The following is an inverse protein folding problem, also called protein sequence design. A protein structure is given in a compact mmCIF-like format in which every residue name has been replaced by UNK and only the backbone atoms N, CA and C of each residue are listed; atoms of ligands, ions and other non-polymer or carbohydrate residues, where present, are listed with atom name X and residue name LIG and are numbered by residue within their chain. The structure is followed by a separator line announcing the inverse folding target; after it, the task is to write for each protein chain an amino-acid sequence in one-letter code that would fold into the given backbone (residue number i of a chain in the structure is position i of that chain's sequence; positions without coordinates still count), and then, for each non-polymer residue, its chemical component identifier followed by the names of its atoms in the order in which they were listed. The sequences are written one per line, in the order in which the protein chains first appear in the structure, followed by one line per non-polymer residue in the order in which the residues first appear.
data_IF_424197072201
#
_entry.id   IF_424197072201
#
_cell.length_a   1.000
_cell.length_b   1.000
_cell.length_c   1.000
_cell.angle_alpha   90.00
_cell.angle_beta   90.00
_cell.angle_gamma   90.00
#
_symmetry.space_group_name_H-M   'P 1'
#
loop_
_entity.id
_entity.type
_entity.pdbx_description
1 polymer ?
#
# COMPACT_ATOMS: atom_id res chain seq x y z
N UNK A 1 3.08 30.36 5.85
CA UNK A 1 1.51 31.15 5.10
C UNK A 1 1.13 29.53 5.32
N UNK A 2 -0.08 29.41 6.91
CA UNK A 2 -0.34 28.70 7.35
C UNK A 2 -1.29 27.72 5.97
N UNK A 3 -0.46 26.04 5.91
CA UNK A 3 -1.73 25.23 5.41
C UNK A 3 -2.67 25.30 5.07
N UNK A 4 -3.61 25.25 3.87
CA UNK A 4 -5.26 24.80 4.28
C UNK A 4 -5.63 23.62 4.34
N UNK A 5 -4.39 22.77 4.43
CA UNK A 5 -5.26 21.34 4.42
C UNK A 5 -4.46 20.86 5.88
N UNK A 6 -3.47 21.54 6.50
CA UNK A 6 -2.77 20.80 7.77
C UNK A 6 -2.69 21.48 8.65
N UNK A 7 -2.93 21.04 9.94
CA UNK A 7 -3.33 21.27 11.78
C UNK A 7 -1.91 21.48 11.51
N UNK A 8 -1.38 22.23 13.00
CA UNK A 8 -0.12 22.18 13.75
C UNK A 8 0.12 20.49 14.11
N UNK A 9 -0.51 19.59 14.23
CA UNK A 9 -0.46 18.37 15.02
C UNK A 9 -0.05 17.85 13.46
N UNK A 10 -1.06 17.55 12.59
CA UNK A 10 -0.38 17.39 11.29
C UNK A 10 1.35 17.40 10.99
N UNK A 11 1.69 18.73 11.22
CA UNK A 11 3.19 18.62 11.26
C UNK A 11 3.89 17.96 12.07
N UNK A 12 3.34 17.66 13.18
CA UNK A 12 4.26 17.33 14.93
C UNK A 12 4.29 15.74 14.17
N UNK A 13 2.71 15.33 13.37
CA UNK A 13 3.04 13.52 13.07
C UNK A 13 3.85 14.05 12.31
N UNK A 14 4.50 14.55 10.90
CA UNK A 14 5.30 14.54 9.87
C UNK A 14 6.64 14.57 10.77
N UNK A 15 6.59 15.28 11.75
CA UNK A 15 8.23 15.29 12.10
C UNK A 15 8.23 14.08 13.31
N UNK A 16 7.94 13.28 13.86
CA UNK A 16 7.68 11.58 14.19
C UNK A 16 8.18 10.57 12.76
N UNK A 17 6.98 10.52 11.93
CA UNK A 17 7.58 9.91 11.19
C UNK A 17 8.73 9.91 10.65
N UNK A 18 9.41 11.63 10.09
CA UNK A 18 10.84 11.79 9.68
C UNK A 18 11.46 11.05 10.95
N UNK A 19 11.52 11.43 12.08
CA UNK A 19 12.55 10.88 13.05
C UNK A 19 12.45 9.64 13.03
N UNK A 20 11.27 8.94 12.94
CA UNK A 20 11.25 7.54 13.03
C UNK A 20 12.07 6.68 11.52
N UNK A 21 11.66 7.19 10.34
CA UNK A 21 12.38 7.11 9.41
C UNK A 21 13.62 6.65 8.82
N UNK A 22 14.36 8.02 9.95
CA UNK A 22 15.63 8.27 10.31
C UNK A 22 16.32 7.50 10.80
N UNK A 23 15.79 6.63 12.45
CA UNK A 23 16.13 5.83 12.76
C UNK A 23 16.12 4.57 12.26
N UNK A 24 15.14 4.22 11.65
CA UNK A 24 14.80 2.34 11.61
C UNK A 24 14.50 2.40 10.15
N UNK A 25 14.63 3.67 9.20
CA UNK A 25 14.29 2.87 7.78
C UNK A 25 16.06 3.16 6.89
N UNK A 26 16.15 4.16 7.17
CA UNK A 26 17.37 5.10 6.20
C UNK A 26 18.72 3.63 6.29
N UNK A 27 19.08 3.73 7.71
CA UNK A 27 20.20 2.70 7.95
C UNK A 27 20.35 1.53 7.17
N UNK A 28 19.35 0.82 6.81
CA UNK A 28 19.03 -0.73 6.48
C UNK A 28 18.43 -0.90 4.95
N UNK A 29 18.10 0.13 4.49
CA UNK A 29 17.91 0.37 3.06
C UNK A 29 18.59 -0.18 1.93
N UNK A 30 20.27 -0.18 1.83
CA UNK A 30 21.25 -1.04 0.78
C UNK A 30 21.25 -2.00 1.46
N UNK A 31 21.13 -2.73 2.35
CA UNK A 31 21.47 -3.88 2.63
C UNK A 31 19.98 -4.65 2.38
N UNK A 32 18.50 -4.32 2.83
CA UNK A 32 17.38 -4.78 2.49
C UNK A 32 17.03 -4.60 0.63
N UNK A 33 17.79 -3.83 0.36
CA UNK A 33 17.63 -3.87 -0.95
C UNK A 33 18.80 -5.14 -1.99
N UNK A 34 20.07 -5.07 -0.97
CA UNK A 34 20.55 -6.41 -1.13
C UNK A 34 20.45 -7.87 -1.00
N UNK A 35 19.80 -7.81 0.06
CA UNK A 35 19.08 -8.70 0.63
C UNK A 35 17.59 -9.22 0.02
N UNK A 36 17.32 -8.47 -0.81
CA UNK A 36 15.91 -8.45 -1.83
C UNK A 36 14.83 -8.48 -0.49
N UNK A 37 14.61 -8.24 0.42
CA UNK A 37 13.69 -8.19 1.42
C UNK A 37 13.99 -7.45 2.80
N UNK A 38 12.39 -6.81 3.06
CA UNK A 38 12.42 -5.42 4.53
C UNK A 38 12.45 -6.21 5.77
N UNK A 39 13.14 -6.28 6.71
CA UNK A 39 13.54 -6.80 8.07
C UNK A 39 12.00 -6.84 8.20
N UNK A 40 11.08 -7.88 8.92
CA UNK A 40 9.62 -7.75 10.07
C UNK A 40 9.72 -6.73 11.02
N UNK A 41 11.23 -6.81 11.49
CA UNK A 41 11.45 -6.12 12.81
C UNK A 41 10.79 -4.65 12.71
N UNK A 42 10.98 -3.58 11.64
CA UNK A 42 10.49 -2.66 11.43
C UNK A 42 9.11 -2.39 11.15
N UNK A 43 8.47 -3.23 10.85
CA UNK A 43 7.12 -3.45 10.23
C UNK A 43 6.43 -4.13 11.15
N UNK A 44 6.96 -4.29 12.55
CA UNK A 44 6.43 -4.61 13.77
C UNK A 44 6.73 -2.98 14.73
N UNK A 45 7.35 -2.62 14.45
CA UNK A 45 7.49 -1.38 15.10
C UNK A 45 6.72 -0.23 14.31
N UNK A 46 6.59 -0.31 13.31
CA UNK A 46 5.26 0.52 12.99
C UNK A 46 4.12 0.50 13.50
N UNK A 47 3.75 -1.06 13.37
CA UNK A 47 2.64 -1.00 13.94
C UNK A 47 2.22 -0.69 15.45
N UNK A 48 3.40 -1.16 15.89
CA UNK A 48 3.37 -0.83 17.95
C UNK A 48 3.36 0.85 17.97
N UNK A 49 3.78 1.41 16.57
CA UNK A 49 3.50 3.36 16.46
C UNK A 49 2.27 3.71 16.23
N UNK A 50 1.70 2.59 15.68
CA UNK A 50 0.17 2.88 15.32
C UNK A 50 0.62 3.27 13.47
N UNK A 51 1.21 3.23 13.05
CA UNK A 51 1.47 3.87 11.48
C UNK A 51 0.50 2.99 10.53
N UNK A 52 0.17 1.82 10.93
CA UNK A 52 -0.86 1.03 10.21
C UNK A 52 -1.98 0.96 10.23
N UNK A 53 -2.36 1.63 11.22
CA UNK A 53 -3.81 2.08 11.56
C UNK A 53 -4.70 3.49 11.91
N UNK A 54 -3.71 3.90 11.19
CA UNK A 54 -4.38 5.64 11.24
C UNK A 54 -5.83 5.94 11.02
N UNK A 55 -6.34 4.88 9.77
CA UNK A 55 -7.63 5.34 9.57
C UNK A 55 -8.54 3.73 9.83
N UNK A 56 -8.30 3.18 10.73
CA UNK A 56 -8.84 1.98 10.79
C UNK A 56 -9.01 2.17 12.43
N UNK A 57 -10.58 1.67 12.81
CA UNK A 57 -11.44 2.24 13.68
C UNK A 57 -10.68 1.70 14.86
N UNK A 58 -10.94 2.56 16.38
CA UNK A 58 -9.73 1.88 17.58
C UNK A 58 -10.35 0.26 18.29
N UNK A 59 -11.27 0.33 18.25
CA UNK A 59 -11.84 -1.22 18.18
C UNK A 59 -11.17 -2.54 17.37
N UNK A 60 -10.23 -2.15 16.51
CA UNK A 60 -9.62 -2.65 16.03
C UNK A 60 -8.39 -2.51 16.28
N UNK A 61 -7.50 -2.26 17.41
CA UNK A 61 -6.52 -1.45 17.54
C UNK A 61 -6.08 -0.08 16.94
N UNK A 62 -6.85 0.50 15.82
CA UNK A 62 -6.67 1.64 15.13
C UNK A 62 -6.49 3.12 15.52
N UNK A 63 -6.32 3.73 15.07
CA UNK A 63 -5.96 5.47 15.80
C UNK A 63 -7.22 6.66 15.22
N UNK A 64 -8.21 5.45 13.80
CA UNK A 64 -9.36 6.58 13.67
C UNK A 64 -9.08 8.05 12.87
N UNK A 65 -7.67 8.37 12.99
CA UNK A 65 -7.83 9.58 12.51
C UNK A 65 -8.27 9.56 11.03
N UNK A 66 -8.09 11.69 11.03
CA UNK A 66 -8.67 11.72 9.52
C UNK A 66 -7.47 11.66 8.30
N UNK A 67 -7.86 11.94 7.30
CA UNK A 67 -7.40 11.09 5.97
C UNK A 67 -6.14 12.00 5.79
N UNK A 68 -6.21 13.64 5.97
CA UNK A 68 -4.92 13.88 6.10
C UNK A 68 -3.63 13.72 6.57
N UNK A 69 -3.63 12.39 7.82
CA UNK A 69 -2.60 11.89 8.26
C UNK A 69 -2.21 10.66 7.44
N UNK A 70 -3.43 9.85 6.74
CA UNK A 70 -2.91 8.96 6.50
C UNK A 70 -2.01 9.97 4.92
N UNK A 71 -2.53 10.63 4.20
CA UNK A 71 -1.49 11.46 2.97
C UNK A 71 -0.74 11.68 3.62
N UNK A 72 -0.19 12.32 4.96
CA UNK A 72 0.97 12.66 5.47
C UNK A 72 2.40 11.90 5.52
N UNK A 73 1.45 10.57 5.64
CA UNK A 73 2.39 9.23 6.24
C UNK A 73 2.46 8.94 4.61
N UNK A 74 2.19 8.70 3.80
CA UNK A 74 2.07 8.38 2.41
C UNK A 74 3.16 9.22 1.46
N UNK A 75 2.95 10.33 1.93
CA UNK A 75 3.70 11.38 1.13
C UNK A 75 5.40 11.45 1.91
N UNK A 76 5.48 11.24 3.32
CA UNK A 76 6.84 10.87 4.02
C UNK A 76 7.28 9.22 3.64
N UNK A 77 6.40 8.43 3.11
CA UNK A 77 6.61 7.33 2.73
C UNK A 77 7.78 7.25 1.28
N UNK A 78 7.01 8.15 0.25
CA UNK A 78 7.65 8.81 -0.39
C UNK A 78 9.25 9.53 -0.66
N UNK A 79 9.43 10.20 0.44
CA UNK A 79 10.46 11.36 0.66
C UNK A 79 11.65 10.07 1.27
N UNK A 80 11.23 8.87 1.49
CA UNK A 80 12.32 8.10 2.07
C UNK A 80 13.56 7.60 1.11
N UNK A 81 12.85 7.95 -0.60
CA UNK A 81 13.59 7.47 -1.17
C UNK A 81 14.09 5.36 -0.99
N UNK A 82 13.47 5.05 -0.14
CA UNK A 82 13.37 3.67 0.05
C UNK A 82 12.47 3.11 -0.78
N UNK A 83 12.09 2.53 -1.98
CA UNK A 83 10.63 2.42 -2.93
C UNK A 83 10.37 1.29 -2.60
N UNK A 84 11.43 0.09 -2.25
CA UNK A 84 10.84 -1.40 -2.10
C UNK A 84 10.67 -1.39 -0.34
N UNK A 85 10.56 -0.47 0.36
CA UNK A 85 10.04 -0.41 1.93
C UNK A 85 8.33 -0.17 1.83
N UNK A 86 8.64 0.97 1.00
CA UNK A 86 7.40 1.33 0.75
C UNK A 86 6.41 1.22 0.23
N UNK A 87 6.49 -0.03 -1.00
CA UNK A 87 5.70 -0.93 -1.63
C UNK A 87 5.30 -1.74 -0.56
N UNK A 88 6.33 -2.64 0.39
CA UNK A 88 5.91 -3.44 1.18
C UNK A 88 4.63 -2.52 1.95
N UNK A 89 4.81 -1.77 3.10
CA UNK A 89 3.67 -0.70 3.92
C UNK A 89 2.75 -0.64 2.67
N UNK A 90 2.61 -0.15 1.39
CA UNK A 90 1.53 0.34 0.78
C UNK A 90 0.69 -0.96 0.51
N UNK A 91 1.26 -2.24 -0.07
CA UNK A 91 0.50 -3.01 -0.33
C UNK A 91 0.30 -4.07 1.06
N UNK A 92 0.75 -4.14 2.14
CA UNK A 92 0.12 -4.46 3.55
C UNK A 92 -1.07 -3.89 3.68
N UNK A 93 -0.47 -2.22 3.72
CA UNK A 93 -1.76 -1.25 4.47
C UNK A 93 -3.10 -1.11 3.61
N UNK A 94 -3.11 -0.49 2.62
CA UNK A 94 -3.90 0.14 1.45
C UNK A 94 -4.37 -1.53 0.56
N UNK A 95 -3.32 -2.18 0.43
CA UNK A 95 -4.56 -3.41 -0.52
C UNK A 95 -4.58 -4.34 0.15
N UNK A 96 -3.84 -5.02 0.73
CA UNK A 96 -5.04 -6.07 1.92
C UNK A 96 -5.67 -5.70 2.92
N UNK A 97 -5.39 -4.72 3.47
CA UNK A 97 -6.18 -5.09 5.16
C UNK A 97 -7.27 -3.65 4.96
N UNK A 98 -7.34 -2.92 3.66
CA UNK A 98 -8.40 -2.00 3.42
C UNK A 98 -9.56 -3.33 2.96
N UNK A 99 -9.36 -4.22 2.21
CA UNK A 99 -10.14 -5.23 1.95
C UNK A 99 -10.78 -6.07 3.38
N UNK A 100 -9.96 -6.05 3.79
CA UNK A 100 -10.67 -6.76 5.36
C UNK A 100 -11.28 -5.82 6.27
N UNK A 101 -10.90 -4.61 6.35
CA UNK A 101 -11.51 -3.60 7.20
C UNK A 101 -12.97 -3.39 6.35
N UNK A 102 -12.83 -3.11 4.96
CA UNK A 102 -14.29 -2.63 4.30
C UNK A 102 -15.68 -3.93 4.41
N UNK A 103 -14.68 -5.21 3.97
CA UNK A 103 -15.72 -6.45 3.92
C UNK A 103 -15.40 -7.53 4.31
N UNK A 104 -14.57 -7.65 5.05
CA UNK A 104 -14.40 -8.61 6.34
C UNK A 104 -15.40 -9.07 7.14
N UNK A 105 -15.97 -10.23 7.50
CA UNK A 105 -17.06 -10.67 8.96
C UNK A 105 -16.03 -9.97 9.93
N UNK A 106 -16.67 -9.69 11.14
CA UNK A 106 -15.98 -9.51 12.78
C UNK A 106 -14.83 -10.66 12.95
N UNK A 107 -15.56 -12.15 12.95
CA UNK A 107 -14.06 -12.86 12.59
C UNK A 107 -13.17 -12.53 11.60
N UNK A 108 -13.34 -12.25 10.47
CA UNK A 108 -12.08 -11.54 9.77
C UNK A 108 -10.69 -10.89 10.34
N UNK A 109 -11.91 -9.89 10.62
CA UNK A 109 -11.23 -8.40 11.19
C UNK A 109 -10.76 -9.08 12.57
N UNK A 110 -11.11 -9.62 13.62
CA UNK A 110 -10.07 -10.24 14.86
C UNK A 110 -8.92 -10.91 14.14
N UNK A 111 -9.41 -11.71 13.15
CA UNK A 111 -8.10 -13.05 12.57
C UNK A 111 -7.12 -12.25 11.90
N UNK A 112 -7.03 -11.40 11.44
CA UNK A 112 -6.51 -10.74 10.14
C UNK A 112 -6.01 -9.17 10.00
N UNK A 113 -7.54 -8.61 10.80
CA UNK A 113 -6.62 -6.72 10.19
C UNK A 113 -6.64 -6.50 11.98
N UNK A 114 -6.52 -7.45 12.97
CA UNK A 114 -6.36 -6.85 14.07
C UNK A 114 -4.34 -6.86 14.20
N UNK A 115 -4.24 -8.13 13.52
CA UNK A 115 -2.62 -8.58 14.24
C UNK A 115 -2.05 -7.75 12.55
N UNK A 116 -3.13 -7.33 12.02
CA UNK A 116 -2.17 -6.16 10.56
C UNK A 116 -1.82 -5.06 11.25
N UNK A 117 -2.88 -4.46 12.22
CA UNK A 117 -2.87 -3.21 12.25
C UNK A 117 -1.47 -3.31 13.56
N UNK A 118 -1.44 -4.12 14.21
CA UNK A 118 -0.15 -4.45 15.03
C UNK A 118 1.21 -4.96 14.29
N UNK A 119 1.08 -4.88 13.11
CA UNK A 119 2.28 -5.26 12.14
C UNK A 119 3.07 -6.53 12.27
N UNK A 120 2.30 -7.75 12.93
CA UNK A 120 2.32 -8.93 13.31
C UNK A 120 2.22 -9.88 12.30
N UNK A 121 1.23 -9.77 11.73
CA UNK A 121 0.72 -10.27 10.23
C UNK A 121 1.11 -9.13 9.20
N UNK A 122 1.82 -9.89 8.18
CA UNK A 122 1.59 -9.04 6.52
C UNK A 122 0.91 -9.51 5.76
N UNK A 123 0.14 -8.40 5.26
CA UNK A 123 -0.70 -9.29 3.75
C UNK A 123 -0.63 -8.57 2.62
N UNK A 124 -1.00 -9.36 1.68
CA UNK A 124 -1.07 -9.35 -0.23
C UNK A 124 -2.62 -8.98 -0.39
N UNK A 125 -2.10 -8.60 -1.51
CA UNK A 125 -3.41 -8.80 -2.55
C UNK A 125 -3.03 -9.08 -3.80
N UNK A 126 -4.06 -10.31 -4.59
CA UNK A 126 -3.75 -10.89 -5.46
C UNK A 126 -4.93 -10.71 -6.54
N UNK A 127 -4.62 -10.26 -7.30
CA UNK A 127 -6.15 -9.94 -8.57
C UNK A 127 -5.63 -10.24 -10.04
N UNK A 128 -4.07 -10.03 -10.34
CA UNK A 128 -3.50 -10.00 -11.43
C UNK A 128 -3.11 -11.35 -11.79
N UNK A 129 -3.19 -11.90 -13.34
CA UNK A 129 -2.98 -12.83 -13.80
C UNK A 129 -2.00 -12.57 -14.76
N UNK A 130 -1.93 -13.91 -15.61
CA UNK A 130 -0.57 -14.10 -16.55
C UNK A 130 -1.29 -13.35 -17.74
N UNK A 131 -2.76 -13.68 -17.51
CA UNK A 131 -3.68 -13.08 -18.68
C UNK A 131 -5.01 -11.96 -18.83
N UNK A 132 -4.65 -11.56 -17.07
CA UNK A 132 -5.94 -10.77 -16.48
C UNK A 132 -5.12 -9.89 -15.76
N UNK A 133 -5.03 -8.64 -16.53
CA UNK A 133 -4.23 -7.66 -15.75
C UNK A 133 -5.02 -6.42 -15.33
N UNK A 134 -4.73 -5.21 -16.66
CA UNK A 134 -6.30 -4.99 -17.16
C UNK A 134 -7.62 -4.86 -17.19
N UNK A 135 -7.79 -5.82 -17.90
CA UNK A 135 -9.23 -6.48 -17.60
C UNK A 135 -9.31 -7.63 -16.74
N UNK A 136 -9.42 -7.13 -15.45
CA UNK A 136 -9.92 -8.38 -14.16
C UNK A 136 -10.82 -9.05 -14.49
N UNK A 137 -11.84 -8.56 -15.71
CA UNK A 137 -12.90 -9.79 -15.69
C UNK A 137 -12.59 -11.12 -16.36
N UNK A 138 -11.10 -11.17 -17.30
CA UNK A 138 -11.29 -12.04 -17.72
C UNK A 138 -9.95 -13.09 -17.17
N UNK A 139 -9.97 -12.79 -15.99
CA UNK A 139 -9.32 -13.89 -14.80
C UNK A 139 -9.95 -15.53 -14.64
N UNK A 140 -9.41 -16.44 -14.57
CA UNK A 140 -9.02 -17.70 -14.53
C UNK A 140 -8.94 -18.50 -13.57
N UNK A 141 -8.44 -18.09 -12.67
CA UNK A 141 -8.64 -18.38 -11.22
C UNK A 141 -10.26 -18.69 -10.67
N UNK A 142 -10.38 -19.56 -10.14
CA UNK A 142 -11.44 -20.36 -9.65
C UNK A 142 -12.01 -20.71 -7.95
N UNK A 143 -12.94 -20.74 -7.36
CA UNK A 143 -13.44 -21.44 -6.46
C UNK A 143 -14.15 -21.94 -6.58
N UNK A 144 -14.64 -23.54 -6.52
CA UNK A 144 -15.64 -24.25 -6.46
C UNK A 144 -15.75 -24.72 -5.38
N UNK A 145 -16.98 -24.23 -4.34
CA UNK A 145 -18.16 -24.65 -3.33
C UNK A 145 -18.34 -25.91 -2.77
N UNK A 146 -17.53 -26.60 -1.77
CA UNK A 146 -17.57 -28.26 -1.93
C UNK A 146 -17.97 -27.68 -0.59
N UNK A 147 -19.28 -27.85 0.47
CA UNK A 147 -19.82 -28.16 2.00
C UNK A 147 -19.57 -26.79 2.39
N UNK A 148 -18.70 -26.78 3.51
CA UNK A 148 -18.39 -25.64 4.49
C UNK A 148 -16.75 -25.15 4.14
N UNK A 149 -16.37 -25.32 2.49
CA UNK A 149 -14.98 -25.20 1.89
C UNK A 149 -14.77 -24.46 0.99
N UNK A 150 -14.10 -23.74 0.03
CA UNK A 150 -13.80 -23.43 -1.37
C UNK A 150 -12.49 -24.34 -1.91
N UNK A 151 -12.51 -24.91 -2.88
CA UNK A 151 -11.57 -25.70 -3.93
C UNK A 151 -11.11 -24.54 -4.52
N UNK A 152 -9.68 -23.64 -4.51
CA UNK A 152 -9.53 -22.87 -4.92
C UNK A 152 -8.17 -23.45 -6.29
N UNK A 153 -8.45 -23.13 -7.35
CA UNK A 153 -7.48 -23.44 -8.44
C UNK A 153 -7.57 -22.37 -9.54
N UNK A 154 -5.87 -22.15 -9.35
CA UNK A 154 -5.42 -21.31 -10.41
C UNK A 154 -3.70 -20.90 -10.49
N UNK A 155 -3.93 -19.29 -10.59
CA UNK A 155 -2.53 -18.83 -10.03
C UNK A 155 -2.29 -17.41 -10.57
N UNK A 156 -1.83 -16.49 -9.66
CA UNK A 156 -1.50 -15.30 -9.65
C UNK A 156 0.04 -14.59 -10.44
N UNK A 157 0.44 -13.66 -10.55
CA UNK A 157 1.38 -13.18 -11.21
C UNK A 157 1.50 -11.74 -10.76
N UNK A 158 3.01 -11.23 -10.33
CA UNK A 158 3.25 -9.52 -9.83
C UNK A 158 2.58 -9.52 -8.35
N UNK A 159 2.62 -10.62 -7.17
CA UNK A 159 2.15 -9.96 -5.79
C UNK A 159 3.06 -9.46 -5.02
N UNK A 160 3.25 -8.21 -4.83
CA UNK A 160 3.72 -8.26 -3.74
C UNK A 160 3.24 -8.45 -2.08
N UNK A 161 4.23 -8.24 -1.75
CA UNK A 161 4.05 -9.45 -0.41
C UNK A 161 3.50 -10.70 -0.50
N UNK A 162 3.90 -11.21 -1.69
CA UNK A 162 3.07 -12.39 -2.07
C UNK A 162 4.04 -14.13 -1.67
N UNK A 163 5.85 -13.71 -1.39
CA UNK A 163 6.18 -14.12 -0.73
C UNK A 163 6.20 -14.58 0.48
N UNK A 164 6.66 -13.14 0.90
CA UNK A 164 6.75 -13.02 2.74
C UNK A 164 5.64 -12.59 3.62
N UNK A 165 4.30 -12.47 2.92
CA UNK A 165 3.03 -12.57 3.52
C UNK A 165 2.53 -13.83 4.59
N UNK A 166 1.31 -13.15 5.74
CA UNK A 166 1.20 -14.42 5.77
C UNK A 166 0.06 -14.35 5.22
N UNK A 167 -0.96 -13.54 4.78
CA UNK A 167 -2.33 -13.99 4.08
C UNK A 167 -2.28 -13.43 2.87
N UNK A 168 -3.21 -13.79 2.01
CA UNK A 168 -3.49 -12.85 0.14
C UNK A 168 -4.70 -13.17 -0.04
N UNK A 169 -5.26 -11.34 0.31
CA UNK A 169 -6.50 -11.35 -0.22
C UNK A 169 -6.29 -11.64 -1.42
N UNK A 170 -7.54 -12.83 -2.08
CA UNK A 170 -7.63 -13.26 -3.27
C UNK A 170 -8.47 -12.83 -4.07
N UNK A 171 -9.07 -12.45 -5.31
CA UNK A 171 -9.70 -12.09 -6.33
C UNK A 171 -10.03 -13.38 -6.82
N UNK A 172 -10.72 -13.67 -7.14
CA UNK A 172 -11.41 -15.60 -8.59
C UNK A 172 -12.75 -15.66 -8.64
N UNK A 173 -13.11 -16.51 -9.50
CA UNK A 173 -14.57 -16.78 -10.07
C UNK A 173 -14.98 -17.67 -9.06
N UNK A 174 -15.95 -17.23 -8.56
CA UNK A 174 -17.35 -18.62 -8.00
C UNK A 174 -18.67 -18.65 -9.21
N UNK A 175 -19.33 -19.41 -8.61
CA UNK A 175 -20.52 -19.22 -9.53
C UNK A 175 -21.33 -18.43 -9.57
N UNK A 176 -21.37 -17.64 -8.77
CA UNK A 176 -22.34 -16.20 -8.85
C UNK A 176 -21.06 -15.22 -9.07
N UNK A 177 -20.05 -15.07 -9.65
CA UNK A 177 -18.79 -14.31 -9.96
C UNK A 177 -17.75 -13.57 -9.34
N UNK A 178 -17.28 -12.96 -9.66
CA UNK A 178 -15.91 -12.16 -9.01
C UNK A 178 -16.29 -12.16 -7.98
N UNK A 179 -15.57 -12.87 -6.75
CA UNK A 179 -15.32 -13.33 -5.00
C UNK A 179 -14.47 -12.67 -4.83
N UNK A 180 -14.07 -12.23 -3.03
CA UNK A 180 -12.84 -11.94 -2.76
C UNK A 180 -12.56 -12.99 -1.25
N UNK A 181 -11.59 -13.95 -1.32
CA UNK A 181 -11.00 -14.90 -0.65
C UNK A 181 -9.99 -14.26 0.06
N UNK A 182 -9.57 -14.38 1.76
CA UNK A 182 -8.47 -14.43 2.52
C UNK A 182 -7.72 -15.58 2.31
N UNK A 183 -6.81 -15.90 1.95
CA UNK A 183 -6.30 -17.23 1.89
C UNK A 183 -4.96 -17.40 2.72
N UNK A 184 -4.56 -18.22 4.12
CA UNK A 184 -3.44 -18.12 4.61
C UNK A 184 -2.15 -18.67 3.73
N UNK A 185 -1.41 -17.91 3.89
CA UNK A 185 0.02 -18.29 3.38
C UNK A 185 0.10 -19.21 3.41
N UNK A 186 0.35 -20.73 4.44
CA UNK A 186 0.52 -21.62 4.62
C UNK A 186 -0.42 -22.87 4.38
N UNK A 187 -1.67 -22.18 3.77
CA UNK A 187 -2.56 -23.07 3.09
C UNK A 187 -2.02 -24.14 1.93
N UNK A 188 -2.07 -25.85 2.56
CA UNK A 188 -1.76 -26.69 1.74
C UNK A 188 -2.11 -26.47 0.17
N UNK A 189 -1.37 -26.71 -0.61
CA UNK A 189 -1.60 -26.85 -2.16
C UNK A 189 -1.05 -25.15 -2.15
N UNK A 190 -0.91 -24.52 -2.13
CA UNK A 190 -0.44 -23.01 -2.39
C UNK A 190 0.94 -23.11 -2.23
N UNK A 191 1.64 -22.87 -3.51
CA UNK A 191 2.75 -22.54 -3.63
C UNK A 191 2.74 -20.88 -4.11
N UNK A 192 4.40 -20.08 -4.06
CA UNK A 192 5.02 -19.11 -4.42
C UNK A 192 6.21 -19.14 -5.22
N UNK A 193 6.77 -18.24 -6.18
CA UNK A 193 7.79 -18.12 -7.17
C UNK A 193 8.13 -16.76 -6.61
N UNK A 194 9.19 -16.19 -5.98
CA UNK A 194 9.68 -14.77 -5.96
C UNK A 194 10.34 -14.81 -7.54
N UNK A 195 9.78 -13.39 -7.87
CA UNK A 195 10.26 -12.93 -9.26
C UNK A 195 11.71 -12.09 -8.82
N UNK A 196 12.78 -12.13 -9.78
CA UNK A 196 13.84 -11.63 -9.78
C UNK A 196 13.17 -9.68 -10.63
N UNK A 197 14.02 -8.74 -9.68
CA UNK A 197 13.57 -7.61 -10.47
C UNK A 197 14.85 -6.47 -10.67
N UNK A 198 14.62 -5.88 -11.33
CA UNK A 198 15.66 -4.81 -11.39
C UNK A 198 15.67 -4.04 -10.71
N UNK A 199 14.82 -3.46 -10.45
CA UNK A 199 14.54 -2.79 -8.77
C UNK A 199 13.42 -2.67 -7.84
N UNK A 200 13.04 -1.89 -6.61
CA UNK A 200 12.61 -2.27 -5.96
C UNK A 200 12.72 -3.60 -5.00
N UNK A 201 14.24 -4.22 -4.90
CA UNK A 201 14.33 -5.11 -4.42
C UNK A 201 14.13 -5.64 -3.19
N UNK A 202 13.93 -5.00 -2.49
CA UNK A 202 13.67 -5.41 -1.14
C UNK A 202 11.95 -5.54 -1.19
N UNK A 203 11.32 -4.88 -1.64
CA UNK A 203 9.77 -5.40 -1.85
C UNK A 203 9.66 -6.83 -2.60
N UNK A 204 9.19 -7.95 -1.78
CA UNK A 204 9.20 -9.13 -2.54
C UNK A 204 7.71 -9.07 -3.43
N UNK A 205 8.12 -9.65 -4.98
CA UNK A 205 6.85 -9.63 -5.70
C UNK A 205 7.28 -11.30 -6.21
N UNK A 206 5.57 -12.06 -6.28
CA UNK A 206 5.69 -13.14 -6.33
C UNK A 206 4.49 -13.34 -7.38
N UNK A 207 4.97 -14.61 -7.96
CA UNK A 207 4.16 -15.64 -8.65
C UNK A 207 3.08 -16.68 -7.71
N UNK A 208 2.11 -16.45 -7.57
CA UNK A 208 1.28 -17.52 -6.75
C UNK A 208 0.68 -18.80 -7.65
N UNK A 209 0.33 -19.67 -6.91
CA UNK A 209 -0.32 -21.08 -7.60
C UNK A 209 -1.12 -21.79 -6.44
N UNK A 210 -2.39 -21.97 -6.86
CA UNK A 210 -3.11 -22.63 -6.28
C UNK A 210 -3.55 -23.91 -6.71
N UNK A 211 -3.49 -25.52 -6.08
CA UNK A 211 -3.98 -26.16 -6.41
C UNK A 211 -4.71 -26.74 -5.27
N UNK A 212 -5.85 -27.18 -5.59
CA UNK A 212 -6.89 -27.70 -4.58
C UNK A 212 -7.18 -27.04 -3.34
N UNK A 213 -6.54 -25.87 -3.25
CA UNK A 213 -6.40 -25.44 -2.13
C UNK A 213 -7.66 -25.08 -1.73
N UNK A 214 -7.86 -25.78 0.14
CA UNK A 214 -9.38 -25.96 0.71
C UNK A 214 -9.13 -24.53 1.41
N UNK A 215 -10.18 -23.42 1.25
CA UNK A 215 -10.61 -22.28 1.95
C UNK A 215 -11.86 -22.14 2.53
N UNK A 216 -11.99 -22.26 4.00
CA UNK A 216 -13.04 -22.34 4.95
C UNK A 216 -14.35 -20.84 3.78
N UNK A 217 -15.21 -21.61 4.07
CA UNK A 217 -16.13 -20.39 3.37
C UNK A 217 -16.64 -19.02 4.42
N UNK A 218 -16.02 -19.27 5.63
CA UNK A 218 -16.08 -17.86 6.60
C UNK A 218 -15.18 -17.09 6.01
N UNK A 219 -14.13 -17.31 5.11
CA UNK A 219 -13.19 -16.38 4.67
C UNK A 219 -13.28 -15.37 3.55
N UNK A 220 -15.03 -15.78 3.23
CA UNK A 220 -15.37 -14.72 1.73
C UNK A 220 -15.22 -13.35 2.16
N UNK A 221 -14.94 -12.04 2.13
CA UNK A 221 -14.85 -11.37 2.03
C UNK A 221 -16.62 -10.60 1.32
N UNK A 222 -17.24 -9.97 1.98
CA UNK A 222 -18.53 -9.69 2.08
C UNK A 222 -19.53 -10.60 1.35
N UNK A 223 -20.19 -10.53 0.51
CA UNK A 223 -20.95 -11.61 -0.71
C UNK A 223 -20.26 -11.98 -1.47
N UNK A 224 -20.58 -13.22 -1.99
CA UNK A 224 -20.03 -14.00 -3.56
C UNK A 224 -20.85 -13.36 -4.56
N UNK A 225 -20.21 -13.20 -5.64
CA UNK A 225 -20.16 -12.46 -6.59
C UNK A 225 -20.06 -11.09 -6.73
N UNK A 226 -20.22 -10.38 -5.09
CA UNK A 226 -19.49 -8.93 -5.43
C UNK A 226 -18.45 -8.51 -5.55
N UNK A 227 -17.16 -9.32 -5.32
CA UNK A 227 -15.75 -9.05 -4.96
C UNK A 227 -15.21 -7.91 -6.15
N UNK A 228 -15.92 -7.76 -7.30
CA UNK A 228 -16.19 -6.69 -8.36
C UNK A 228 -16.44 -4.81 -7.99
N UNK A 229 -17.29 -5.01 -7.34
CA UNK A 229 -17.64 -4.06 -6.86
C UNK A 229 -16.35 -3.24 -5.87
N UNK A 230 -16.44 -4.80 -4.94
CA UNK A 230 -15.25 -4.01 -3.66
C UNK A 230 -14.27 -4.02 -4.33
N UNK A 231 -13.44 -4.17 -5.23
CA UNK A 231 -12.47 -4.06 -6.28
C UNK A 231 -12.41 -2.19 -6.46
N UNK A 232 -13.46 -1.72 -7.17
CA UNK A 232 -13.65 -0.85 -7.85
C UNK A 232 -13.44 0.26 -6.90
N UNK A 233 -14.12 0.06 -5.61
CA UNK A 233 -14.11 0.97 -4.36
C UNK A 233 -12.61 1.29 -4.07
N UNK A 234 -12.21 0.20 -3.87
CA UNK A 234 -11.04 0.07 -2.91
C UNK A 234 -9.89 0.50 -3.92
N UNK A 235 -10.03 0.62 -5.27
CA UNK A 235 -8.81 1.27 -6.45
C UNK A 235 -8.72 2.10 -6.07
N UNK A 236 -9.56 3.23 -5.89
CA UNK A 236 -9.49 4.42 -5.68
C UNK A 236 -8.22 5.31 -4.70
N UNK A 237 -8.82 4.65 -3.30
CA UNK A 237 -7.51 5.37 -2.39
C UNK A 237 -6.38 4.69 -2.29
N UNK A 238 -6.19 3.21 -3.13
CA UNK A 238 -5.18 2.47 -4.02
C UNK A 238 -4.33 3.33 -5.00
N UNK A 239 -5.15 4.21 -5.91
CA UNK A 239 -4.27 4.94 -6.84
C UNK A 239 -3.98 6.47 -6.15
N UNK A 240 -4.67 7.18 -4.94
CA UNK A 240 -4.67 8.21 -4.37
C UNK A 240 -2.96 7.72 -3.78
N UNK A 241 -2.88 6.66 -2.96
CA UNK A 241 -1.90 6.43 -1.84
C UNK A 241 -1.05 6.53 -2.63
N UNK A 242 -0.90 5.72 -4.41
CA UNK A 242 0.43 5.55 -5.06
C UNK A 242 0.57 7.43 -5.68
N UNK A 243 -0.42 8.00 -5.76
CA UNK A 243 0.39 9.78 -5.78
C UNK A 243 0.52 10.28 -4.91
N UNK A 244 0.34 9.90 -3.27
CA UNK A 244 0.94 10.68 -2.23
C UNK A 244 2.50 10.12 -2.81
N UNK A 245 2.81 8.43 -3.08
CA UNK A 245 4.00 8.20 -2.43
C UNK A 245 4.58 8.32 -3.39
N UNK A 246 4.72 9.21 -4.52
CA UNK A 246 4.98 9.52 -6.48
C UNK A 246 5.33 11.26 -5.77
N UNK A 247 4.69 11.94 -4.74
CA UNK A 247 5.03 13.53 -4.69
C UNK A 247 6.12 12.92 -4.04
N UNK A 248 6.01 12.81 -2.89
CA UNK A 248 7.32 12.31 -1.78
C UNK A 248 8.38 11.87 -2.85
N UNK A 249 8.35 11.11 -3.49
CA UNK A 249 9.80 10.35 -4.41
C UNK A 249 9.90 11.99 -5.40
N UNK A 250 9.20 12.38 -5.44
CA UNK A 250 9.82 13.51 -6.60
C UNK A 250 10.04 14.45 -5.62
N UNK A 251 9.81 14.58 -5.06
CA UNK A 251 10.48 15.91 -3.93
C UNK A 251 11.85 15.20 -3.60
N UNK A 252 12.39 14.01 -3.16
CA UNK A 252 13.35 13.42 -2.67
C UNK A 252 14.25 13.17 -3.62
N UNK A 253 13.53 12.96 -5.32
CA UNK A 253 15.03 13.08 -6.57
C UNK A 253 14.96 14.87 -6.46
N UNK A 254 14.21 15.37 -6.58
CA UNK A 254 14.54 16.95 -6.29
C UNK A 254 15.30 17.60 -5.56
N UNK A 255 15.58 17.09 -4.47
CA UNK A 255 16.69 17.32 -3.38
C UNK A 255 18.15 17.05 -3.67
N UNK A 256 17.96 15.59 -3.92
CA UNK A 256 18.94 15.09 -4.25
C UNK A 256 19.81 15.49 -6.01
N UNK A 257 19.23 16.05 -6.79
CA UNK A 257 19.53 16.69 -7.73
C UNK A 257 19.92 18.19 -7.37
N UNK A 258 19.22 18.84 -6.54
CA UNK A 258 19.59 20.23 -6.07
C UNK A 258 20.92 19.92 -5.56
N UNK A 259 20.91 19.10 -4.64
CA UNK A 259 22.25 18.72 -3.62
C UNK A 259 23.82 18.45 -4.66
N UNK A 260 23.48 17.43 -6.14
CA UNK A 260 24.22 17.29 -6.86
C UNK A 260 24.75 18.25 -7.37
N UNK A 261 23.92 19.12 -8.43
CA UNK A 261 24.35 20.13 -9.08
C UNK A 261 24.85 21.61 -8.63
N UNK A 262 24.47 21.31 -7.28
CA UNK A 262 25.29 22.33 -6.41
C UNK A 262 26.94 22.38 -6.07
N UNK A 263 27.25 21.02 -5.96
CA UNK A 263 28.60 19.96 -5.87
C UNK A 263 29.31 20.04 -6.65
N UNK A 264 28.90 19.65 -8.41
CA UNK A 264 29.29 19.09 -9.23
C UNK A 264 29.92 20.28 -10.02
N UNK A 265 31.48 20.02 -10.81
CA UNK A 265 31.32 21.19 -11.23
C UNK A 265 31.93 20.22 -12.44
N UNK A 266 32.07 21.66 -13.44
CA UNK A 266 32.32 21.38 -14.90
C UNK A 266 32.60 22.88 -15.79
N UNK A 267 33.31 22.57 -16.53
CA UNK A 267 34.03 23.88 -17.24
C UNK A 267 34.16 25.07 -16.11
N UNK A 268 34.85 24.77 -15.08
CA UNK A 268 35.38 25.50 -13.80
C UNK A 268 34.28 26.62 -13.32
N UNK A 269 33.34 25.62 -12.94
CA UNK A 269 32.29 26.24 -11.97
C UNK A 269 30.82 24.94 -11.76
N UNK A 270 30.18 25.24 -10.57
CA UNK A 270 28.95 24.35 -10.19
C UNK A 270 28.42 23.82 -11.45
N UNK A 271 27.81 23.17 -12.23
CA UNK A 271 27.11 22.81 -12.81
C UNK A 271 25.54 23.38 -12.80
N UNK A 272 25.05 23.96 -11.69
CA UNK A 272 24.18 24.60 -11.41
C UNK A 272 23.93 26.36 -11.58
N UNK A 273 25.15 26.53 -12.52
CA UNK A 273 25.21 28.19 -13.26
C UNK A 273 24.68 27.63 -14.42
N UNK A 274 24.67 26.81 -15.03
CA UNK A 274 24.40 26.25 -16.48
C UNK A 274 22.66 26.80 -16.89
N UNK A 275 22.62 27.37 -17.70
CA UNK A 275 20.78 28.42 -17.69
C UNK A 275 19.92 26.59 -17.80
N UNK A 276 20.35 25.83 -19.28
CA UNK A 276 19.37 24.56 -19.13
C UNK A 276 19.33 23.77 -18.31
N UNK A 277 20.17 23.28 -16.89
CA UNK A 277 20.13 22.86 -15.78
C UNK A 277 19.19 23.53 -14.71
N UNK A 278 19.27 24.65 -15.13
CA UNK A 278 18.27 25.83 -14.14
C UNK A 278 16.77 25.95 -14.49
N UNK A 279 16.67 25.58 -15.85
CA UNK A 279 15.76 26.00 -16.17
C UNK A 279 14.64 24.38 -16.15
N UNK A 280 15.14 23.14 -16.34
CA UNK A 280 15.08 21.92 -15.67
C UNK A 280 14.25 21.61 -14.50
N UNK A 281 15.13 22.63 -13.45
CA UNK A 281 14.96 22.15 -12.27
C UNK A 281 13.93 23.37 -11.54
N UNK A 282 13.89 24.15 -12.30
CA UNK A 282 12.49 25.06 -11.68
C UNK A 282 11.22 24.62 -12.89
N UNK A 283 11.19 23.58 -13.86
CA UNK A 283 10.25 22.94 -14.18
C UNK A 283 9.62 21.85 -13.20
N UNK A 284 10.80 21.21 -13.08
CA UNK A 284 10.44 20.13 -11.61
C UNK A 284 9.78 20.82 -10.56
N UNK A 285 10.52 21.58 -9.58
CA UNK A 285 9.84 22.56 -8.96
C UNK A 285 8.64 22.74 -8.78
N UNK A 286 8.26 23.40 -10.12
CA UNK A 286 6.83 23.79 -10.15
C UNK A 286 5.82 22.87 -10.45
N UNK A 287 6.00 21.75 -11.74
CA UNK A 287 4.92 20.76 -11.50
C UNK A 287 4.75 19.87 -10.55
N UNK A 288 5.98 19.89 -9.21
CA UNK A 288 5.85 19.61 -7.94
C UNK A 288 4.88 19.98 -7.02
N UNK A 289 5.15 21.51 -6.92
CA UNK A 289 4.38 21.99 -6.50
C UNK A 289 2.97 22.00 -6.98
N UNK A 290 2.39 22.15 -8.03
CA UNK A 290 1.04 22.18 -8.69
C UNK A 290 0.34 20.27 -8.31
N UNK A 291 1.25 19.53 -8.49
CA UNK A 291 0.56 18.60 -8.26
C UNK A 291 0.42 18.22 -7.12
N UNK A 292 1.06 18.58 -6.10
CA UNK A 292 0.97 18.53 -4.89
C UNK A 292 -0.34 19.60 -4.05
N UNK A 293 -0.60 20.65 -4.44
CA UNK A 293 -2.03 20.95 -4.12
C UNK A 293 -2.72 20.16 -5.06
N UNK A 294 -2.82 19.71 -5.89
CA UNK A 294 -4.07 19.22 -6.54
C UNK A 294 -4.22 17.68 -5.51
N UNK A 295 -3.22 16.80 -5.08
CA UNK A 295 -3.19 15.96 -4.39
C UNK A 295 -3.79 16.42 -3.10
N UNK A 296 -3.50 17.16 -2.53
CA UNK A 296 -4.32 17.48 -1.41
C UNK A 296 -5.76 18.02 -1.18
N UNK A 297 -6.11 18.74 -1.94
CA UNK A 297 -7.65 19.35 -1.93
C UNK A 297 -8.07 17.79 -2.46
N UNK A 298 -7.76 17.10 -3.29
CA UNK A 298 -8.31 15.46 -3.73
C UNK A 298 -8.49 14.87 -2.27
N UNK A 299 -7.69 14.34 -1.43
CA UNK A 299 -7.27 14.44 -0.03
C UNK A 299 -8.31 14.46 0.84
N UNK A 300 -8.48 15.72 0.78
CA UNK A 300 -8.74 16.53 2.19
C UNK A 300 -10.52 16.29 1.04
N UNK A 301 -10.74 16.27 0.60
CA UNK A 301 -12.55 16.37 -0.23
C UNK A 301 -12.34 14.56 0.01
N UNK A 302 -11.91 13.82 -0.25
CA UNK A 302 -12.01 12.29 -0.39
C UNK A 302 -12.06 12.02 1.70
N UNK A 303 -11.50 12.61 2.65
CA UNK A 303 -11.35 12.45 3.72
C UNK A 303 -13.13 13.31 4.27
N UNK A 304 -13.37 14.07 4.00
CA UNK A 304 -14.83 14.89 4.01
C UNK A 304 -16.08 13.95 3.59
N UNK A 305 -15.92 13.53 2.29
CA UNK A 305 -17.21 12.68 1.54
C UNK A 305 -16.84 11.32 2.50
N UNK A 306 -15.72 10.58 3.12
CA UNK A 306 -15.85 9.43 3.66
C UNK A 306 -16.77 10.15 5.20
N UNK A 307 -16.51 10.56 6.07
CA UNK A 307 -16.97 11.29 7.07
C UNK A 307 -18.48 11.33 6.91
N UNK A 308 -18.54 11.95 5.98
CA UNK A 308 -20.33 12.45 5.33
C UNK A 308 -21.26 11.05 5.63
N UNK A 309 -20.34 9.97 4.61
CA UNK A 309 -21.00 8.31 4.43
C UNK A 309 -21.00 7.85 6.39
N UNK A 310 -20.10 8.03 6.86
CA UNK A 310 -19.89 7.37 8.41
C UNK A 310 -20.92 8.09 9.02
N UNK A 311 -21.43 9.42 8.94
CA UNK A 311 -22.13 10.05 9.87
C UNK A 311 -24.11 9.19 9.61
N UNK A 312 -24.26 9.29 7.99
CA UNK A 312 -25.50 9.05 7.64
C UNK A 312 -25.73 7.45 8.00
N UNK A 313 -24.35 6.59 8.34
CA UNK A 313 -24.58 5.34 8.59
C UNK A 313 -24.68 5.19 9.91
N UNK A 314 -24.52 6.18 11.33
CA UNK A 314 -24.56 6.14 12.44
C UNK A 314 -25.92 7.01 12.74
N UNK A 315 -26.65 7.43 12.22
CA UNK A 315 -28.01 8.03 12.55
C UNK A 315 -29.09 6.89 12.05
N UNK A 316 -29.22 6.18 11.61
CA UNK A 316 -30.15 5.19 11.41
C UNK A 316 -30.14 4.05 12.07
#
# INVERSE_FOLDING_TARGET
MKSLFFTEEHDLFRKSIKEFFAAEVHPHVDKWEKDSKVDRSVLKKMGEMGYFGLNVPEKYGGVDLDFMYFTTFYEEIGRTGAFGFGTVVVSHVVLAMNYIMKAGSEELKQKYLVPSVQGTKIGALALTEPFAGSDLKGMKTTAVREGDHYIVNGSKTFISNGHYGDYIVTALKTETGISLLVIDRESEGLTTSKLDKVGIRSSDTAEIAFDNVKVPVSHLLGQEGKGFGYMMESLQVERLAGAMTAIGGMEYALDLTLNYIAEREAFGRPINKFQVLRHKVAEMASDIAAWKIFLYHTSYRLGKESLLSRNVLCSN
#
